data_IF_894573311845
#
_entry.id   IF_894573311845
#
_cell.length_a   1.000
_cell.length_b   1.000
_cell.length_c   1.000
_cell.angle_alpha   90.00
_cell.angle_beta   90.00
_cell.angle_gamma   90.00
#
_symmetry.space_group_name_H-M   'P 1'
#
loop_
_entity.id
_entity.type
_entity.pdbx_description
1 polymer ?
#
# COMPACT_ATOMS: atom_id res chain seq x y z
N UNK A 1 -12.03 -20.77 -1.13
CA UNK A 1 -12.01 -19.79 0.03
C UNK A 1 -10.40 -19.09 -0.80
N UNK A 2 -10.63 -17.91 -1.74
CA UNK A 2 -9.18 -17.67 -2.22
C UNK A 2 -8.56 -16.92 -1.24
N UNK A 3 -7.22 -17.82 -1.32
CA UNK A 3 -5.60 -17.98 -0.04
C UNK A 3 -4.69 -17.47 -1.11
N UNK A 4 -4.63 -15.92 -1.38
CA UNK A 4 -3.61 -15.52 -1.01
C UNK A 4 -2.83 -15.31 -2.61
N UNK A 5 -3.63 -14.28 -3.59
CA UNK A 5 -3.16 -13.11 -3.70
C UNK A 5 -3.13 -12.11 -2.47
N UNK A 6 -1.72 -12.63 -1.72
CA UNK A 6 -1.29 -10.67 -1.29
C UNK A 6 -1.85 -9.90 -2.34
N UNK A 7 -2.67 -9.17 -1.81
CA UNK A 7 -3.52 -8.13 -3.15
C UNK A 7 -2.19 -7.39 -3.45
N UNK A 8 -1.67 -7.67 -5.18
CA UNK A 8 -0.21 -7.05 -5.47
C UNK A 8 -0.64 -5.77 -5.86
N UNK A 9 -1.62 -4.93 -5.97
CA UNK A 9 -1.77 -3.46 -5.82
C UNK A 9 -1.79 -2.86 -4.34
N UNK A 10 -2.20 -3.69 -3.00
CA UNK A 10 -1.43 -3.48 -1.89
C UNK A 10 -0.35 -2.91 -1.82
N UNK A 11 0.06 -4.45 -2.31
CA UNK A 11 1.78 -4.55 -2.15
C UNK A 11 2.38 -3.45 -2.88
N UNK A 12 2.19 -3.36 -4.22
CA UNK A 12 2.91 -2.36 -5.03
C UNK A 12 2.80 -0.79 -4.36
N UNK A 13 1.43 -0.82 -4.00
CA UNK A 13 1.20 1.10 -3.28
C UNK A 13 2.17 0.98 -2.27
N UNK A 14 1.92 0.19 -1.37
CA UNK A 14 3.15 0.17 -0.14
C UNK A 14 4.40 0.18 -0.21
N UNK A 15 5.13 -0.50 -1.24
CA UNK A 15 6.41 -0.33 -1.73
C UNK A 15 6.44 0.88 -2.25
N UNK A 16 5.55 1.68 -2.89
CA UNK A 16 6.11 2.70 -3.70
C UNK A 16 6.48 3.86 -2.14
N UNK A 17 5.24 3.66 -1.50
CA UNK A 17 5.02 4.75 -0.48
C UNK A 17 6.12 4.93 0.66
N UNK A 18 6.39 3.17 1.12
CA UNK A 18 7.77 2.85 1.64
C UNK A 18 8.97 4.11 1.74
N UNK A 19 9.54 3.64 -0.36
CA UNK A 19 10.59 3.71 -0.71
C UNK A 19 10.50 5.50 -0.62
N UNK A 20 9.45 6.54 -1.25
CA UNK A 20 9.60 7.93 -1.15
C UNK A 20 9.58 8.39 -0.28
N UNK A 21 8.36 7.87 1.21
CA UNK A 21 8.34 8.61 2.26
C UNK A 21 8.90 8.56 3.28
N UNK A 22 9.83 6.86 3.18
CA UNK A 22 10.29 6.66 4.63
C UNK A 22 9.73 5.61 5.18
N UNK A 23 10.27 4.66 5.94
CA UNK A 23 9.24 3.87 6.88
C UNK A 23 8.74 4.51 8.03
N UNK A 24 9.20 5.45 8.57
CA UNK A 24 9.11 6.44 10.28
C UNK A 24 7.94 7.06 10.07
N UNK A 25 7.15 7.27 8.78
CA UNK A 25 6.17 7.70 8.61
C UNK A 25 4.56 7.13 8.36
N UNK A 26 3.72 7.65 9.12
CA UNK A 26 2.48 6.97 8.91
C UNK A 26 1.81 6.56 7.44
N UNK A 27 2.11 5.61 7.24
CA UNK A 27 1.35 5.39 5.80
C UNK A 27 -0.05 4.90 5.25
N UNK A 28 -0.54 4.21 6.24
CA UNK A 28 -1.34 3.16 6.12
C UNK A 28 -2.88 3.94 5.59
N UNK A 29 -2.61 5.69 5.87
CA UNK A 29 -4.41 6.43 5.72
C UNK A 29 -3.55 6.91 4.66
N UNK A 30 -2.58 7.00 3.72
CA UNK A 30 -1.98 7.86 2.20
C UNK A 30 -2.43 6.61 1.63
N UNK A 31 -1.83 5.72 1.88
CA UNK A 31 -2.35 4.22 1.12
C UNK A 31 -3.85 3.66 1.23
N UNK A 32 -4.30 4.17 2.05
CA UNK A 32 -6.07 3.69 1.67
C UNK A 32 -6.38 4.81 1.01
N UNK A 33 -6.44 6.23 1.10
CA UNK A 33 -6.75 6.96 -0.03
C UNK A 33 -5.81 7.03 -1.24
N UNK A 34 -4.80 6.35 -2.12
CA UNK A 34 -4.14 5.72 -2.77
C UNK A 34 -5.42 4.28 -3.23
N UNK A 35 -5.36 3.64 -2.87
CA UNK A 35 -6.23 2.32 -3.17
C UNK A 35 -8.10 2.57 -3.03
N UNK A 36 -8.42 3.82 -2.89
CA UNK A 36 -9.75 4.25 -3.15
C UNK A 36 -9.85 5.26 -4.07
N UNK A 37 -9.15 5.91 -4.78
CA UNK A 37 -8.70 6.44 -5.94
C UNK A 37 -8.01 5.64 -6.84
N UNK A 38 -7.89 4.69 -6.98
CA UNK A 38 -7.26 3.51 -8.41
C UNK A 38 -8.63 3.17 -8.68
#
# INVERSE_FOLDING_TARGET
MAIEEEDAVYTLCLTILRHFVGSNVPISEKLNTLLQNL
#
